data_IF_007612698076
#
_entry.id   IF_007612698076
#
_cell.length_a   1.000
_cell.length_b   1.000
_cell.length_c   1.000
_cell.angle_alpha   90.00
_cell.angle_beta   90.00
_cell.angle_gamma   90.00
#
_symmetry.space_group_name_H-M   'P 1'
#
loop_
_entity.id
_entity.type
_entity.pdbx_description
1 polymer ?
#
# COMPACT_ATOMS: atom_id res chain seq x y z
N UNK A 1 12.87 16.88 -7.97
CA UNK A 1 12.57 14.82 -7.43
C UNK A 1 11.04 14.47 -7.73
N UNK A 2 11.44 13.86 -8.16
CA UNK A 2 10.22 12.45 -8.60
C UNK A 2 9.79 11.79 -7.46
N UNK A 3 8.75 11.58 -7.08
CA UNK A 3 7.82 10.75 -5.54
C UNK A 3 7.06 10.23 -6.77
N UNK A 4 7.11 8.55 -6.42
CA UNK A 4 5.47 7.54 -6.90
C UNK A 4 4.28 7.57 -6.00
N UNK A 5 3.97 7.17 -6.39
CA UNK A 5 2.84 6.98 -5.24
C UNK A 5 2.67 5.27 -5.33
N UNK A 6 2.81 5.13 -4.13
CA UNK A 6 2.87 3.60 -4.12
C UNK A 6 1.42 3.01 -3.81
N UNK A 7 0.57 2.42 -4.23
CA UNK A 7 -0.75 1.84 -4.00
C UNK A 7 -0.79 0.36 -3.47
N UNK A 8 -0.26 0.52 -2.26
CA UNK A 8 0.21 -1.02 -2.10
C UNK A 8 -0.42 -1.68 -1.11
N UNK A 9 -1.66 -1.13 -0.15
CA UNK A 9 -2.77 -1.54 0.34
C UNK A 9 -3.73 -2.76 -0.08
N UNK A 10 -3.68 -2.26 -2.05
CA UNK A 10 -4.98 -2.70 -2.59
C UNK A 10 -4.49 -2.46 -4.02
N UNK A 11 -5.16 -3.34 -5.41
CA UNK A 11 -4.96 -3.24 -6.43
C UNK A 11 -6.39 -2.66 -7.24
N UNK A 12 -6.34 -2.28 -8.78
CA UNK A 12 -7.02 -1.82 -9.42
C UNK A 12 -7.93 -3.38 -9.87
N UNK A 13 -9.21 -3.46 -9.76
CA UNK A 13 -9.92 -4.66 -10.03
C UNK A 13 -9.60 -5.57 -11.37
N UNK A 14 -9.09 -4.48 -12.79
CA UNK A 14 -8.66 -4.79 -13.73
C UNK A 14 -7.18 -4.91 -14.08
N UNK A 15 -6.20 -4.76 -13.02
CA UNK A 15 -5.25 -5.15 -12.44
C UNK A 15 -4.99 -7.02 -13.23
N UNK A 16 -3.68 -7.07 -13.67
CA UNK A 16 -3.66 -8.99 -14.39
C UNK A 16 -4.05 -10.12 -13.29
N UNK A 17 -3.20 -9.01 -11.60
CA UNK A 17 -3.19 -10.34 -10.71
C UNK A 17 -4.75 -10.78 -10.42
N UNK A 18 -5.86 -10.03 -10.50
CA UNK A 18 -7.06 -9.99 -9.70
C UNK A 18 -7.81 -9.99 -11.22
N UNK A 19 -7.86 -9.96 -12.19
CA UNK A 19 -8.69 -9.66 -13.45
C UNK A 19 -10.01 -10.11 -13.55
N UNK A 20 -10.95 -9.10 -12.78
CA UNK A 20 -12.32 -9.07 -12.63
C UNK A 20 -13.05 -9.20 -14.08
N UNK A 21 -12.11 -8.76 -15.44
CA UNK A 21 -12.81 -8.23 -16.15
C UNK A 21 -12.97 -9.55 -17.41
N UNK A 22 -11.98 -10.12 -16.72
CA UNK A 22 -11.44 -11.40 -17.20
C UNK A 22 -10.65 -11.39 -18.54
N UNK A 23 -9.88 -10.02 -18.69
CA UNK A 23 -9.05 -10.06 -19.78
C UNK A 23 -7.95 -10.56 -20.13
N UNK A 24 -7.15 -11.52 -18.73
CA UNK A 24 -6.25 -12.54 -19.45
C UNK A 24 -6.82 -13.28 -18.65
N UNK A 25 -5.52 -14.20 -18.30
CA UNK A 25 -5.95 -15.78 -18.24
C UNK A 25 -5.16 -16.06 -16.67
N UNK A 26 -6.61 -16.15 -15.94
CA UNK A 26 -5.86 -16.87 -14.53
C UNK A 26 -5.75 -16.35 -13.60
N UNK A 27 -6.74 -14.84 -13.82
CA UNK A 27 -6.77 -13.70 -12.20
C UNK A 27 -7.05 -14.15 -11.10
N UNK A 28 -6.74 -13.73 -10.27
CA UNK A 28 -7.11 -14.02 -8.27
C UNK A 28 -8.69 -14.58 -8.69
N UNK A 29 -9.73 -13.43 -9.13
CA UNK A 29 -10.82 -12.90 -8.70
C UNK A 29 -11.94 -14.36 -8.85
N UNK A 30 -11.76 -14.96 -10.06
CA UNK A 30 -12.54 -16.18 -10.71
C UNK A 30 -11.86 -17.41 -10.52
N UNK A 31 -10.24 -17.42 -10.22
CA UNK A 31 -9.46 -18.77 -10.52
C UNK A 31 -8.96 -19.01 -9.07
N UNK A 32 -9.29 -20.03 -8.09
CA UNK A 32 -8.69 -20.38 -6.98
C UNK A 32 -7.42 -20.99 -6.96
N UNK A 33 -7.07 -21.33 -8.29
CA UNK A 33 -5.64 -22.42 -8.54
C UNK A 33 -5.03 -21.19 -9.06
N UNK A 34 -5.29 -19.93 -9.15
CA UNK A 34 -4.46 -18.70 -9.98
C UNK A 34 -3.13 -18.70 -8.46
N UNK A 35 -2.04 -18.15 -9.46
CA UNK A 35 -0.80 -18.19 -8.48
C UNK A 35 -0.82 -16.84 -7.82
N UNK A 36 -1.68 -16.05 -8.19
CA UNK A 36 -2.13 -14.68 -7.54
C UNK A 36 -3.25 -14.50 -6.60
N UNK A 37 -3.92 -15.95 -6.33
CA UNK A 37 -4.71 -16.15 -5.20
C UNK A 37 -5.32 -15.80 -3.99
N UNK A 38 -3.38 -15.94 -3.14
CA UNK A 38 -2.81 -15.52 -2.16
C UNK A 38 -2.98 -14.30 -1.89
N UNK A 39 -2.74 -13.76 -2.60
CA UNK A 39 -2.40 -11.95 -2.59
C UNK A 39 -3.57 -11.37 -2.51
N UNK A 40 -4.78 -12.07 -2.63
CA UNK A 40 -6.01 -11.30 -1.97
C UNK A 40 -6.78 -11.78 -0.38
N UNK A 41 -7.11 -11.50 0.11
CA UNK A 41 -8.00 -11.63 0.97
C UNK A 41 -9.24 -11.74 0.98
N UNK A 42 -10.09 -12.94 0.77
CA UNK A 42 -11.12 -13.18 0.72
C UNK A 42 -12.29 -13.69 2.45
N UNK A 43 -13.31 -13.80 1.60
CA UNK A 43 -14.36 -14.54 3.08
C UNK A 43 -13.93 -15.58 3.10
N UNK A 44 -14.73 -16.18 3.93
CA UNK A 44 -15.23 -17.37 3.67
C UNK A 44 -16.31 -18.13 2.57
N UNK A 45 -16.82 -17.55 1.89
CA UNK A 45 -18.03 -17.52 0.90
C UNK A 45 -16.90 -17.36 -0.27
N UNK A 46 -15.89 -16.64 -0.25
CA UNK A 46 -15.18 -16.85 -1.31
C UNK A 46 -14.79 -14.99 -2.19
N UNK A 47 -16.01 -14.35 -1.22
CA UNK A 47 -15.91 -13.16 -1.93
C UNK A 47 -14.86 -11.93 -1.78
N UNK A 48 -14.18 -11.48 -2.34
CA UNK A 48 -12.98 -11.06 -2.16
C UNK A 48 -13.28 -9.50 -1.33
N UNK A 49 -12.32 -9.77 -0.44
CA UNK A 49 -12.30 -8.06 0.49
C UNK A 49 -12.02 -7.09 -0.29
N UNK A 50 -12.61 -5.62 0.05
CA UNK A 50 -11.95 -4.85 -0.47
C UNK A 50 -11.95 -3.95 0.45
N UNK A 51 -11.37 -2.60 0.00
CA UNK A 51 -11.05 -1.16 0.47
C UNK A 51 -12.31 -0.17 0.62
N UNK A 52 -12.65 -0.63 2.11
CA UNK A 52 -13.54 0.67 2.90
C UNK A 52 -15.14 0.52 2.32
N UNK A 53 -15.43 -1.22 1.33
CA UNK A 53 -16.15 -1.55 0.13
C UNK A 53 -16.34 -1.03 -0.96
N UNK A 54 -15.56 0.07 -1.24
CA UNK A 54 -15.03 -0.25 -2.96
C UNK A 54 -14.75 -1.09 -3.69
N UNK A 55 -15.41 -2.44 -4.01
CA UNK A 55 -15.38 -3.45 -4.85
C UNK A 55 -14.12 -3.53 -5.86
N UNK A 56 -14.37 -1.92 -6.65
CA UNK A 56 -12.92 -2.05 -7.41
C UNK A 56 -11.61 -1.91 -7.15
N UNK A 57 -11.54 -2.01 -6.06
CA UNK A 57 -10.50 -2.10 -5.21
C UNK A 57 -9.90 -3.29 -3.98
N UNK A 58 -9.63 -4.10 -4.60
CA UNK A 58 -9.72 -5.51 -4.06
C UNK A 58 -8.23 -5.25 -2.90
N UNK A 59 -8.61 -6.01 -1.80
CA UNK A 59 -7.48 -5.89 -0.62
C UNK A 59 -6.36 -6.92 -0.91
N UNK A 60 -5.26 -6.49 -0.85
CA UNK A 60 -4.26 -7.45 -0.66
C UNK A 60 -3.81 -7.94 0.68
N UNK A 61 -3.12 -9.12 0.66
CA UNK A 61 -2.71 -9.68 1.82
C UNK A 61 -1.38 -9.97 1.94
N UNK A 62 -0.46 -9.36 2.86
CA UNK A 62 0.52 -9.69 2.93
C UNK A 62 0.85 -11.02 4.17
N UNK A 63 -0.46 -11.85 4.14
CA UNK A 63 0.23 -12.99 4.44
C UNK A 63 0.96 -13.64 3.44
N UNK A 64 1.11 -13.63 2.11
CA UNK A 64 1.28 -14.21 1.20
C UNK A 64 3.07 -13.83 0.82
N UNK A 65 4.41 -14.40 1.30
CA UNK A 65 5.60 -14.21 1.21
C UNK A 65 5.72 -14.20 -0.35
N UNK A 66 5.24 -14.61 -1.86
CA UNK A 66 4.74 -14.07 -2.97
C UNK A 66 4.31 -12.90 -3.36
N UNK A 67 3.81 -12.23 -2.70
CA UNK A 67 3.05 -10.85 -2.80
C UNK A 67 4.01 -9.76 -2.42
N UNK A 68 4.86 -10.29 -0.46
CA UNK A 68 5.99 -9.64 0.22
C UNK A 68 6.93 -9.80 -0.92
N UNK A 69 7.50 -10.91 -1.57
CA UNK A 69 8.77 -10.68 -2.54
C UNK A 69 8.43 -9.61 -3.75
N UNK A 70 7.37 -9.96 -4.33
CA UNK A 70 7.05 -8.56 -5.80
C UNK A 70 6.81 -7.63 -4.92
N UNK A 71 6.00 -6.93 -4.04
CA UNK A 71 6.21 -5.56 -3.77
C UNK A 71 7.33 -5.25 -3.31
N UNK A 72 8.60 -5.99 -2.32
CA UNK A 72 9.60 -5.09 -1.23
C UNK A 72 10.50 -6.11 -1.32
N UNK A 73 10.41 -7.41 -1.03
CA UNK A 73 11.80 -8.06 -0.47
C UNK A 73 12.12 -8.56 -1.58
N UNK A 74 11.77 -8.89 -2.80
CA UNK A 74 12.36 -9.58 -4.02
C UNK A 74 13.57 -8.50 -4.12
N UNK A 75 14.70 -9.07 -5.08
CA UNK A 75 15.69 -8.43 -5.54
C UNK A 75 15.19 -7.22 -6.78
N UNK A 76 13.87 -7.74 -7.42
CA UNK A 76 13.47 -6.88 -9.06
C UNK A 76 12.26 -6.57 -8.46
N UNK A 77 11.86 -6.17 -6.63
CA UNK A 77 10.91 -5.86 -6.24
C UNK A 77 10.25 -4.79 -6.91
N UNK A 78 9.18 -4.35 -7.21
CA UNK A 78 8.15 -2.95 -7.42
C UNK A 78 9.37 -1.94 -6.68
N UNK A 79 8.88 -2.01 -5.41
CA UNK A 79 9.55 -0.65 -4.64
C UNK A 79 10.95 -0.56 -5.27
N UNK A 80 12.07 -1.63 -5.90
CA UNK A 80 13.31 -1.47 -5.68
C UNK A 80 13.96 -1.05 -7.50
N UNK A 81 12.39 -1.39 -8.09
CA UNK A 81 12.53 -1.25 -9.51
C UNK A 81 12.38 0.00 -10.44
N UNK A 82 11.16 0.71 -9.44
CA UNK A 82 11.42 2.11 -10.02
C UNK A 82 12.38 3.59 -8.99
N UNK A 83 13.20 2.57 -8.13
CA UNK A 83 14.43 3.60 -7.73
C UNK A 83 15.31 3.13 -8.39
N UNK A 84 15.93 2.08 -9.14
CA UNK A 84 17.07 1.66 -9.81
C UNK A 84 16.81 2.00 -11.00
N UNK A 85 18.14 2.71 -12.10
CA UNK A 85 18.39 2.62 -13.01
C UNK A 85 17.54 1.81 -14.22
N UNK A 86 16.45 1.96 -15.07
CA UNK A 86 16.78 3.63 -15.80
C UNK A 86 15.87 4.64 -15.27
N UNK A 87 15.19 4.29 -14.03
CA UNK A 87 14.23 4.96 -13.67
C UNK A 87 14.48 5.97 -12.69
N UNK A 88 15.17 5.86 -12.01
CA UNK A 88 15.96 6.66 -10.76
C UNK A 88 15.16 7.44 -10.06
N UNK A 89 13.63 6.92 -9.91
CA UNK A 89 13.06 8.13 -8.85
C UNK A 89 13.34 8.07 -7.82
N UNK A 90 12.95 9.39 -6.56
CA UNK A 90 13.35 9.96 -5.61
C UNK A 90 12.89 9.34 -4.55
N UNK A 91 11.68 8.74 -4.62
CA UNK A 91 11.07 7.95 -3.68
C UNK A 91 9.50 7.28 -3.63
N UNK A 92 8.85 7.12 -2.64
CA UNK A 92 7.45 6.15 -2.62
C UNK A 92 6.73 7.65 -1.21
N UNK A 93 5.61 8.04 -2.18
CA UNK A 93 4.27 8.06 -1.34
C UNK A 93 3.58 7.00 -1.24
N UNK A 94 3.82 6.45 0.29
CA UNK A 94 2.49 5.27 0.35
C UNK A 94 1.45 5.31 0.43
N UNK A 95 0.33 4.85 -0.32
CA UNK A 95 -1.19 5.56 -0.01
C UNK A 95 -1.74 4.88 0.88
N UNK A 96 -2.78 5.37 1.60
CA UNK A 96 -3.57 4.87 2.79
C UNK A 96 -3.12 3.64 4.04
N UNK A 97 -1.58 3.90 3.59
CA UNK A 97 -0.55 3.09 4.37
C UNK A 97 -0.60 2.35 5.68
N UNK A 98 -1.27 2.88 6.85
CA UNK A 98 -2.35 2.77 7.75
C UNK A 98 -3.11 1.59 8.16
N UNK A 99 -3.75 1.01 6.55
CA UNK A 99 -4.86 0.25 6.28
C UNK A 99 -4.08 -1.09 5.72
N UNK A 100 -2.80 -0.98 5.14
CA UNK A 100 -2.12 -2.03 4.59
C UNK A 100 -1.79 -3.17 5.86
N UNK A 101 -1.24 -4.63 5.10
CA UNK A 101 -1.30 -5.79 5.92
C UNK A 101 -2.13 -6.92 5.84
N UNK A 102 -2.38 -8.01 6.68
CA UNK A 102 -2.34 -8.94 6.55
C UNK A 102 -4.08 -9.52 7.15
N UNK A 103 -5.01 -10.27 6.38
CA UNK A 103 -5.93 -11.05 6.74
C UNK A 103 -7.10 -10.07 6.25
N UNK A 104 -6.82 -8.77 5.55
CA UNK A 104 -7.51 -7.78 5.03
C UNK A 104 -7.92 -7.05 5.70
N UNK A 105 -6.69 -6.56 6.69
CA UNK A 105 -7.13 -5.67 7.76
C UNK A 105 -5.26 -5.28 7.65
N UNK A 106 -5.10 -4.57 8.79
CA UNK A 106 -3.52 -4.27 9.36
C UNK A 106 -2.78 -4.61 9.99
N UNK A 107 -2.63 -5.82 10.21
CA UNK A 107 -2.32 -6.66 11.63
C UNK A 107 -0.80 -6.52 10.20
N UNK A 108 -0.02 -6.94 11.16
CA UNK A 108 1.28 -6.59 10.93
C UNK A 108 1.50 -5.28 10.46
N UNK A 109 0.83 -4.14 10.37
CA UNK A 109 1.20 -3.14 9.53
C UNK A 109 2.76 -2.48 9.65
N UNK A 110 3.28 -2.21 10.54
CA UNK A 110 3.95 -1.62 10.94
C UNK A 110 5.35 -2.16 9.93
N UNK A 111 5.71 -4.02 10.41
CA UNK A 111 6.44 -4.28 10.31
C UNK A 111 6.46 -4.49 8.71
N UNK A 112 5.51 -4.55 7.61
CA UNK A 112 5.81 -4.30 6.13
C UNK A 112 5.94 -2.94 5.97
N UNK A 113 5.68 -1.92 6.62
CA UNK A 113 5.93 -0.77 6.32
C UNK A 113 7.60 -0.44 5.99
N UNK A 114 7.77 -1.13 7.54
CA UNK A 114 9.45 -0.85 7.67
C UNK A 114 10.21 -1.73 6.67
N UNK A 115 9.71 -2.73 6.13
CA UNK A 115 10.14 -3.54 4.98
C UNK A 115 10.45 -2.85 4.15
N UNK A 116 8.88 -2.41 3.44
CA UNK A 116 9.11 -1.36 2.12
C UNK A 116 10.58 -0.25 2.44
N UNK A 117 10.13 0.69 3.41
CA UNK A 117 11.11 1.48 3.65
C UNK A 117 12.40 1.49 3.77
N UNK A 118 12.77 -0.11 4.46
CA UNK A 118 14.32 -0.48 4.01
C UNK A 118 14.59 -0.90 2.68
N UNK A 119 13.86 -1.76 1.91
CA UNK A 119 13.83 -1.59 0.49
C UNK A 119 14.23 -1.16 -0.45
N UNK A 120 13.27 -0.05 0.09
CA UNK A 120 13.84 1.70 -0.51
C UNK A 120 14.91 2.06 -0.71
N UNK A 121 15.21 1.86 0.67
CA UNK A 121 16.40 2.80 1.09
C UNK A 121 17.84 1.59 1.04
N UNK A 122 17.65 0.35 0.51
CA UNK A 122 18.92 -0.65 0.08
C UNK A 122 18.78 -0.29 -1.63
N UNK A 123 17.67 0.51 -2.30
CA UNK A 123 17.78 0.48 -3.69
C UNK A 123 18.61 1.69 -3.66
N UNK A 124 18.56 2.78 -2.73
CA UNK A 124 18.53 4.11 -3.50
C UNK A 124 18.80 4.63 -1.72
N UNK A 125 19.81 5.16 -1.05
CA UNK A 125 19.97 5.35 0.07
C UNK A 125 19.59 6.65 0.70
N UNK A 126 19.37 7.61 0.17
CA UNK A 126 18.63 9.16 -0.08
C UNK A 126 17.19 8.82 -0.74
N UNK A 127 16.50 7.58 -0.77
CA UNK A 127 14.91 7.84 -1.07
C UNK A 127 14.16 8.11 -0.04
N UNK A 128 13.17 9.20 -0.38
CA UNK A 128 12.41 9.65 0.81
C UNK A 128 10.83 8.70 0.76
N UNK A 129 10.43 8.08 1.67
CA UNK A 129 9.28 6.98 1.83
C UNK A 129 8.38 8.49 2.88
N UNK A 130 7.36 8.46 2.71
CA UNK A 130 6.28 8.89 3.44
C UNK A 130 5.01 8.59 3.40
N UNK A 131 3.83 8.13 4.61
CA UNK A 131 2.66 7.99 4.48
C UNK A 131 1.45 8.54 4.18
N UNK A 132 0.67 8.32 3.63
CA UNK A 132 -1.07 8.94 3.78
C UNK A 132 -1.39 8.14 5.22
N UNK A 133 -1.74 9.26 6.20
CA UNK A 133 -2.51 8.71 7.22
C UNK A 133 -3.50 9.53 7.54
N UNK A 134 -4.48 8.70 7.68
CA UNK A 134 -5.98 9.76 7.96
C UNK A 134 -5.64 10.56 9.64
N UNK A 135 -5.13 9.64 10.52
CA UNK A 135 -5.00 10.02 11.90
C UNK A 135 -3.35 9.95 12.60
N UNK A 136 -2.69 10.00 13.61
CA UNK A 136 -1.59 9.97 14.02
C UNK A 136 -0.54 9.17 13.54
N UNK A 137 0.36 9.87 13.10
CA UNK A 137 1.71 8.65 12.11
C UNK A 137 2.60 8.51 12.84
N UNK A 138 2.46 9.31 14.52
CA UNK A 138 3.81 9.13 15.12
C UNK A 138 4.55 7.94 15.71
N UNK A 139 3.68 6.37 15.38
CA UNK A 139 3.97 5.17 15.61
C UNK A 139 4.74 5.30 14.01
N UNK A 140 4.62 5.65 13.07
CA UNK A 140 5.33 5.16 11.93
C UNK A 140 6.94 5.58 11.86
N UNK A 141 6.94 6.88 12.26
CA UNK A 141 7.55 8.18 12.46
C UNK A 141 8.57 7.81 13.42
N UNK A 142 8.37 7.64 14.33
CA UNK A 142 9.54 7.07 15.72
C UNK A 142 9.89 5.28 15.55
N UNK A 143 9.52 4.60 14.51
CA UNK A 143 10.27 3.50 14.52
C UNK A 143 10.74 2.82 13.16
N UNK A 144 11.17 4.31 12.37
CA UNK A 144 12.04 3.92 11.32
C UNK A 144 11.20 3.38 10.16
N UNK A 145 9.95 3.37 10.03
CA UNK A 145 8.93 2.76 9.36
C UNK A 145 8.67 4.07 7.77
N UNK A 146 8.87 4.83 8.04
CA UNK A 146 8.77 6.22 7.42
C UNK A 146 9.30 7.60 7.78
N UNK A 147 10.04 8.35 6.58
CA UNK A 147 10.42 9.61 6.96
C UNK A 147 9.87 10.81 7.13
N UNK A 148 8.59 10.67 7.04
CA UNK A 148 7.77 11.80 7.08
C UNK A 148 6.10 10.91 6.86
N UNK A 149 5.20 11.57 6.82
CA UNK A 149 3.59 11.94 6.75
C UNK A 149 2.80 13.13 5.85
N UNK A 150 1.83 12.71 5.64
CA UNK A 150 1.12 13.72 4.72
C UNK A 150 0.33 14.33 5.72
N UNK A 151 0.44 15.76 6.23
CA UNK A 151 0.16 16.23 7.48
C UNK A 151 -1.57 16.28 7.54
N UNK A 152 -2.08 15.38 7.38
CA UNK A 152 -3.65 15.46 7.67
C UNK A 152 -3.91 16.27 8.90
N UNK A 153 -3.82 15.84 10.16
CA UNK A 153 -4.07 16.23 11.29
C UNK A 153 -3.72 17.16 12.00
N UNK A 154 -1.97 17.87 11.24
CA UNK A 154 -1.76 18.93 11.78
C UNK A 154 -1.82 19.99 11.12
N UNK A 155 -2.35 20.27 9.77
CA UNK A 155 -2.12 21.52 8.76
C UNK A 155 -3.81 20.91 8.45
N UNK A 156 -4.15 19.84 7.26
CA UNK A 156 -5.41 19.81 6.46
C UNK A 156 -6.67 19.86 7.78
N UNK A 157 -6.86 19.36 8.33
CA UNK A 157 -7.76 19.31 8.86
C UNK A 157 -8.36 20.42 10.27
N UNK A 158 -7.54 20.69 10.65
CA UNK A 158 -7.66 22.26 11.24
C UNK A 158 -7.87 23.56 10.10
N UNK A 159 -7.04 23.44 9.07
CA UNK A 159 -7.18 24.57 8.43
C UNK A 159 -8.44 24.33 7.51
N UNK A 160 -9.08 23.20 7.03
CA UNK A 160 -10.38 22.95 6.76
C UNK A 160 -11.37 23.25 7.42
N UNK A 161 -11.62 22.75 8.92
CA UNK A 161 -12.44 23.38 10.22
C UNK A 161 -12.03 24.51 9.93
N UNK A 162 -11.37 25.14 10.48
CA UNK A 162 -11.59 26.73 10.17
C UNK A 162 -11.85 27.91 9.09
N UNK A 163 -11.70 27.12 7.84
CA UNK A 163 -12.79 27.94 5.98
C UNK A 163 -14.33 27.26 6.51
N UNK A 164 -13.97 25.77 7.02
CA UNK A 164 -15.32 25.66 6.50
C UNK A 164 -16.35 26.05 8.00
N UNK A 165 -15.73 26.09 8.48
CA UNK A 165 -16.33 26.74 10.56
C UNK A 165 -17.06 25.59 10.57
N UNK A 166 -16.83 24.60 10.97
CA UNK A 166 -16.82 22.83 11.08
C UNK A 166 -16.04 22.62 12.02
N UNK A 167 -16.52 21.48 12.97
CA UNK A 167 -15.84 20.52 13.94
C UNK A 167 -15.39 19.31 12.92
N UNK A 168 -14.23 19.45 12.19
CA UNK A 168 -13.49 18.05 11.58
C UNK A 168 -12.70 17.24 12.72
N UNK A 169 -13.45 16.46 12.97
CA UNK A 169 -13.09 15.37 14.18
C UNK A 169 -12.91 13.96 12.87
N UNK A 170 -12.00 12.87 12.91
CA UNK A 170 -11.67 11.82 12.64
C UNK A 170 -11.14 10.78 14.01
#
# INVERSE_FOLDING_TARGET
RLILDGVFNHSGDSHAWFDRHRRGEGGACYDPDSSWRSWYSFSPEGVALDWLGYSSLPKLDYRSSTLVEEIYQGSDSIVRHWLSAPWEMDGWRLDVVHMLGEAGGARNNLQHVAGITRSAKQARPDAFVFGEHFGDAHQWLQNDAEDSAMNYRGFTFPLWGFLANTDISY
#
